data_IF_609641966085
#
_entry.id   IF_609641966085
#
_cell.length_a   1.000
_cell.length_b   1.000
_cell.length_c   1.000
_cell.angle_alpha   90.00
_cell.angle_beta   90.00
_cell.angle_gamma   90.00
#
_symmetry.space_group_name_H-M   'P 1'
#
loop_
_entity.id
_entity.type
_entity.pdbx_description
1 polymer ?
#
# COMPACT_ATOMS: atom_id res chain seq x y z
N UNK A 1 23.06 -9.26 -1.31
CA UNK A 1 21.60 -8.23 -1.37
C UNK A 1 20.34 -9.28 -1.90
N UNK A 2 19.47 -9.55 -1.30
CA UNK A 2 18.20 -9.70 -1.38
C UNK A 2 17.89 -9.07 -2.78
N UNK A 3 17.48 -9.47 -3.90
CA UNK A 3 16.84 -8.44 -5.37
C UNK A 3 15.00 -8.60 -5.38
N UNK A 4 14.24 -7.96 -4.89
CA UNK A 4 13.14 -7.67 -5.49
C UNK A 4 13.05 -7.00 -6.77
N UNK A 5 11.24 -7.60 -6.98
CA UNK A 5 10.63 -6.56 -8.03
C UNK A 5 10.74 -5.05 -7.95
N UNK A 6 11.02 -4.10 -8.76
CA UNK A 6 10.55 -2.68 -8.56
C UNK A 6 9.68 -2.86 -7.74
N UNK A 7 8.59 -3.27 -8.61
CA UNK A 7 7.09 -3.20 -7.71
C UNK A 7 6.76 -3.54 -6.20
N UNK A 8 7.74 -4.42 -5.99
CA UNK A 8 7.75 -5.32 -4.82
C UNK A 8 8.06 -4.41 -3.37
N UNK A 9 9.22 -3.69 -4.15
CA UNK A 9 10.15 -2.24 -3.51
C UNK A 9 8.82 -1.31 -3.17
N UNK A 10 8.39 -1.19 -4.09
CA UNK A 10 7.72 0.23 -3.97
C UNK A 10 6.04 0.07 -2.80
N UNK A 11 5.56 -1.12 -3.04
CA UNK A 11 4.74 -2.01 -2.10
C UNK A 11 4.97 -2.11 -0.49
N UNK A 12 6.28 -2.19 -0.63
CA UNK A 12 7.17 -1.86 1.05
C UNK A 12 7.00 -0.38 1.30
N UNK A 13 7.35 0.17 0.43
CA UNK A 13 7.68 1.39 0.77
C UNK A 13 5.82 2.30 1.14
N UNK A 14 5.04 2.26 0.36
CA UNK A 14 3.54 2.10 -0.14
C UNK A 14 3.08 1.99 1.47
N UNK A 15 2.93 0.56 1.91
CA UNK A 15 2.95 -0.21 2.93
C UNK A 15 3.50 0.70 4.44
N UNK A 16 5.07 0.69 4.20
CA UNK A 16 5.37 1.41 5.61
C UNK A 16 4.74 2.59 5.88
N UNK A 17 4.26 3.37 4.99
CA UNK A 17 3.98 4.64 4.67
C UNK A 17 2.46 4.95 5.47
N UNK A 18 1.73 3.73 4.82
CA UNK A 18 0.59 3.56 5.41
C UNK A 18 0.52 3.20 7.01
N UNK A 19 1.39 2.33 7.39
CA UNK A 19 2.03 1.73 8.79
C UNK A 19 1.94 2.56 9.43
N UNK A 20 2.75 4.22 9.46
CA UNK A 20 2.34 5.34 10.12
C UNK A 20 1.48 5.98 10.70
N UNK A 21 0.34 5.56 9.75
CA UNK A 21 -0.97 6.57 9.88
C UNK A 21 -2.08 5.16 9.49
N UNK A 22 -2.26 4.17 10.90
CA UNK A 22 -3.19 3.38 10.96
C UNK A 22 -4.64 3.44 11.41
N UNK A 23 -5.60 3.36 10.60
CA UNK A 23 -6.65 3.51 10.44
C UNK A 23 -7.12 4.70 9.32
N UNK A 24 -6.07 5.27 9.25
CA UNK A 24 -6.51 6.25 7.79
C UNK A 24 -6.76 5.63 6.40
N UNK A 25 -7.61 6.02 5.65
CA UNK A 25 -8.27 6.15 4.34
C UNK A 25 -7.48 7.22 4.05
N UNK A 26 -6.25 6.13 2.87
CA UNK A 26 -5.44 7.04 1.93
C UNK A 26 -5.90 6.75 0.44
N UNK A 27 -5.67 7.62 -0.87
CA UNK A 27 -6.04 7.84 -2.00
C UNK A 27 -4.69 7.51 -2.91
N UNK A 28 -4.60 7.38 -4.03
CA UNK A 28 -3.54 7.35 -4.80
C UNK A 28 -3.16 8.88 -4.46
N UNK A 29 -3.42 9.84 -4.86
CA UNK A 29 -2.90 10.80 -4.78
C UNK A 29 -2.23 11.42 -3.24
N UNK A 30 -2.98 11.00 -2.44
CA UNK A 30 -2.40 10.82 -1.12
C UNK A 30 -1.23 10.39 -0.65
N UNK A 31 -0.57 8.94 -1.72
CA UNK A 31 0.05 8.31 -1.25
C UNK A 31 1.35 9.08 -2.08
N UNK A 32 1.26 9.12 -3.07
CA UNK A 32 1.84 10.10 -4.62
C UNK A 32 2.62 11.28 -3.40
N UNK A 33 1.90 11.90 -3.01
CA UNK A 33 2.44 13.14 -2.36
C UNK A 33 3.14 12.59 -1.25
N UNK A 34 3.12 11.16 -0.20
CA UNK A 34 4.25 11.40 0.35
C UNK A 34 4.99 10.34 0.64
N UNK A 35 4.99 9.48 -0.91
CA UNK A 35 6.14 8.53 -1.03
C UNK A 35 6.91 9.26 -2.27
N UNK A 36 6.44 10.08 -2.87
CA UNK A 36 6.77 10.63 -4.57
C UNK A 36 7.22 9.84 -5.54
N UNK A 37 6.30 8.63 -5.80
CA UNK A 37 5.94 8.13 -6.47
C UNK A 37 4.95 8.61 -7.22
N UNK A 38 4.96 8.57 -8.68
CA UNK A 38 3.63 8.81 -9.39
C UNK A 38 2.38 8.41 -8.90
N UNK A 39 0.77 9.11 -9.23
CA UNK A 39 -0.37 8.58 -9.37
C UNK A 39 -0.78 7.10 -9.47
N UNK A 40 -0.19 7.16 -10.94
CA UNK A 40 -0.20 6.13 -11.50
C UNK A 40 0.71 5.01 -10.87
N UNK A 41 1.12 4.63 -10.72
CA UNK A 41 2.12 3.79 -9.98
C UNK A 41 1.56 3.49 -8.65
N UNK A 42 1.23 4.55 -7.84
CA UNK A 42 0.68 4.04 -6.77
C UNK A 42 -0.46 3.81 -6.66
N UNK A 43 -1.39 3.93 -7.54
CA UNK A 43 -2.67 3.69 -7.78
C UNK A 43 -2.15 1.98 -8.77
N UNK A 44 -1.43 1.67 -9.11
CA UNK A 44 -1.37 0.28 -9.83
C UNK A 44 -1.25 -0.54 -8.21
N UNK A 45 0.23 -0.09 -7.23
CA UNK A 45 0.38 -0.82 -6.16
C UNK A 45 -0.57 -1.02 -5.40
N UNK A 46 -1.61 -0.28 -5.28
CA UNK A 46 -2.41 0.19 -4.04
C UNK A 46 -3.57 -1.68 -4.40
N UNK A 47 -4.12 -1.36 -5.88
CA UNK A 47 -4.43 -2.11 -6.30
C UNK A 47 -3.94 -3.96 -6.31
N UNK A 48 -2.93 -3.99 -6.63
CA UNK A 48 -2.25 -5.09 -6.34
C UNK A 48 -2.07 -6.15 -4.92
N UNK A 49 -2.12 -4.65 -4.20
CA UNK A 49 -1.91 -4.94 -2.81
C UNK A 49 -3.17 -5.11 -2.17
N UNK A 50 -4.35 -4.41 -2.56
CA UNK A 50 -5.93 -4.60 -2.19
C UNK A 50 -6.39 -6.34 -2.86
N UNK A 51 -5.54 -6.54 -3.84
CA UNK A 51 -6.17 -8.22 -4.44
C UNK A 51 -5.12 -9.41 -3.51
N UNK A 52 -3.90 -9.06 -2.39
CA UNK A 52 -3.59 -9.45 -1.82
C UNK A 52 -3.97 -9.58 -0.60
N UNK A 53 -5.22 -8.53 -0.40
CA UNK A 53 -5.60 -8.66 1.10
C UNK A 53 -4.77 -7.78 2.18
N UNK A 54 -3.53 -7.09 1.50
CA UNK A 54 -3.42 -6.96 2.60
C UNK A 54 -3.80 -4.73 2.28
N UNK A 55 -4.79 -4.80 1.97
CA UNK A 55 -5.70 -3.57 1.75
C UNK A 55 -6.95 -3.34 1.65
N UNK A 56 -8.13 -3.04 2.51
CA UNK A 56 -8.98 -2.66 1.77
C UNK A 56 -9.67 -1.77 1.30
N UNK A 57 -10.65 -1.73 0.32
CA UNK A 57 -10.49 -0.77 -0.81
C UNK A 57 -12.18 -0.30 -0.33
N UNK A 58 -12.02 1.22 0.39
CA UNK A 58 -13.47 1.88 0.26
C UNK A 58 -14.00 2.60 -1.02
N UNK A 59 -14.68 3.29 -1.17
CA UNK A 59 -16.08 3.06 -2.44
C UNK A 59 -16.18 4.56 -2.12
N UNK A 60 -16.63 5.30 -2.85
CA UNK A 60 -17.45 6.85 -2.64
C UNK A 60 -16.58 8.08 -3.17
N UNK A 61 -16.73 9.40 -2.85
CA UNK A 61 -16.26 10.60 -2.42
C UNK A 61 -14.78 10.96 -1.31
N UNK A 62 -15.20 9.86 -0.36
CA UNK A 62 -14.24 9.75 0.59
C UNK A 62 -13.65 8.54 0.41
N UNK A 63 -13.47 7.63 -0.55
CA UNK A 63 -13.21 6.37 -0.64
C UNK A 63 -11.38 6.46 -0.82
N UNK A 64 -11.05 4.94 -0.76
CA UNK A 64 -9.44 4.85 -1.24
C UNK A 64 -9.14 3.40 -0.29
N UNK A 65 -7.65 3.79 -0.14
CA UNK A 65 -7.09 2.19 0.89
C UNK A 65 -7.25 2.06 2.51
N UNK A 66 -6.97 1.01 2.71
CA UNK A 66 -6.82 1.12 4.55
C UNK A 66 -6.15 0.09 4.37
N UNK A 67 -5.07 0.13 5.74
CA UNK A 67 -4.65 -1.72 6.50
C UNK A 67 -5.44 -2.29 6.55
N UNK A 68 -5.38 -3.78 6.23
CA UNK A 68 -6.33 -4.81 6.49
C UNK A 68 -6.23 -5.39 8.23
N UNK A 69 -4.96 -5.28 8.55
CA UNK A 69 -4.23 -5.70 9.84
C UNK A 69 -3.66 -4.31 10.56
N UNK A 70 -3.36 -4.59 11.72
CA UNK A 70 -2.33 -3.70 12.33
C UNK A 70 -1.46 -3.78 11.86
N UNK A 71 -0.50 -2.69 11.63
CA UNK A 71 1.12 -2.40 11.32
C UNK A 71 1.95 -3.47 11.70
N UNK A 72 1.79 -3.92 13.19
CA UNK A 72 2.34 -4.87 13.88
C UNK A 72 2.51 -6.49 13.46
N UNK A 73 1.24 -6.31 12.66
CA UNK A 73 0.68 -8.18 12.54
C UNK A 73 1.09 -8.06 11.02
N UNK A 74 1.88 -7.27 10.09
CA UNK A 74 1.98 -7.81 8.65
C UNK A 74 3.71 -7.07 8.85
N UNK A 75 4.15 -8.33 7.97
CA UNK A 75 5.65 -8.76 7.98
C UNK A 75 5.95 -8.07 6.46
N UNK A 76 7.03 -8.44 6.13
CA UNK A 76 7.73 -7.89 5.07
C UNK A 76 6.75 -9.35 4.03
N UNK A 77 7.64 -10.42 4.49
CA UNK A 77 7.19 -11.16 3.07
C UNK A 77 5.60 -11.84 3.66
N UNK A 78 5.16 -11.08 4.11
CA UNK A 78 3.49 -11.03 3.46
C UNK A 78 3.28 -9.97 2.50
N UNK A 79 3.88 -8.89 2.87
CA UNK A 79 3.64 -7.62 1.65
C UNK A 79 4.22 -8.46 -0.27
N UNK A 80 5.30 -8.89 0.17
CA UNK A 80 5.98 -10.01 -1.24
C UNK A 80 4.85 -11.31 -1.34
N UNK A 81 4.29 -11.86 -0.76
CA UNK A 81 3.34 -13.06 -0.82
C UNK A 81 2.21 -12.16 -1.52
N UNK A 82 1.29 -11.25 -1.25
CA UNK A 82 0.51 -10.14 -1.59
C UNK A 82 0.95 -9.43 -2.97
N UNK A 83 1.98 -9.28 -3.77
CA UNK A 83 1.53 -8.59 -5.03
C UNK A 83 2.37 -9.47 -6.14
#
# INVERSE_FOLDING_TARGET
MIKLSKMTDYGVVIMSEMARMPGRVMTAPDISLHTGLTVPTAAKILRALAKGKMLTSHRGAHGGYELTAAPADVSIADIVRAM
#
